data_IF_518954073529
#
_entry.id   IF_518954073529
#
_cell.length_a   1.000
_cell.length_b   1.000
_cell.length_c   1.000
_cell.angle_alpha   90.00
_cell.angle_beta   90.00
_cell.angle_gamma   90.00
#
_symmetry.space_group_name_H-M   'P 1'
#
loop_
_entity.id
_entity.type
_entity.pdbx_description
1 polymer ?
#
# COMPACT_ATOMS: atom_id res chain seq x y z
N UNK A 1 5.83 -13.06 -16.95
CA UNK A 1 6.61 -12.67 -15.86
C UNK A 1 5.08 -12.44 -15.14
N UNK A 2 4.71 -12.87 -13.82
CA UNK A 2 3.26 -12.66 -13.59
C UNK A 2 3.77 -11.52 -12.30
N UNK A 3 2.49 -10.79 -12.43
CA UNK A 3 2.46 -9.16 -12.04
C UNK A 3 1.30 -9.80 -10.42
N UNK A 4 1.76 -9.59 -9.08
CA UNK A 4 0.92 -9.57 -7.66
C UNK A 4 1.24 -8.81 -7.62
N UNK A 5 -0.58 -8.02 -6.95
CA UNK A 5 -1.03 -7.54 -6.60
C UNK A 5 -0.82 -7.54 -5.00
N UNK A 6 -0.23 -7.10 -4.25
CA UNK A 6 0.02 -6.61 -2.51
C UNK A 6 -1.16 -5.67 -2.09
N UNK A 7 -1.93 -6.62 -1.28
CA UNK A 7 -2.87 -5.63 -0.35
C UNK A 7 -3.06 -6.08 1.16
N UNK A 8 -2.95 -5.37 2.09
CA UNK A 8 -2.91 -5.72 3.72
C UNK A 8 -4.03 -4.67 4.55
N UNK A 9 -4.19 -5.40 5.37
CA UNK A 9 -5.42 -4.02 6.49
C UNK A 9 -3.91 -3.73 7.29
N UNK A 10 -2.91 -3.81 7.38
CA UNK A 10 -2.16 -3.29 8.28
C UNK A 10 -1.24 -1.77 7.40
N UNK A 11 -1.53 -1.61 6.51
CA UNK A 11 -1.47 -0.27 5.77
C UNK A 11 -2.14 0.10 4.89
N UNK A 12 -2.20 2.04 4.84
CA UNK A 12 -3.24 2.71 4.60
C UNK A 12 -3.81 1.58 3.47
N UNK A 13 -5.24 1.70 3.11
CA UNK A 13 -5.92 1.17 1.79
C UNK A 13 -5.71 1.86 0.67
N UNK A 14 -5.94 1.25 -0.44
CA UNK A 14 -5.16 1.99 -1.86
C UNK A 14 -6.91 2.58 -2.04
N UNK A 15 -7.36 3.61 -2.01
CA UNK A 15 -8.42 4.51 -2.50
C UNK A 15 -8.68 5.01 -3.97
N UNK A 16 -8.52 4.09 -4.66
CA UNK A 16 -8.39 4.95 -6.61
C UNK A 16 -7.98 3.33 -7.25
N UNK A 17 -7.52 3.75 -8.46
CA UNK A 17 -6.92 3.12 -9.59
C UNK A 17 -5.11 2.70 -8.74
N UNK A 18 -5.35 2.46 -8.12
CA UNK A 18 -3.40 1.78 -7.51
C UNK A 18 -3.60 0.80 -6.21
N UNK A 19 -2.31 0.05 -6.63
CA UNK A 19 -2.27 -1.19 -5.20
C UNK A 19 -1.20 -0.65 -4.46
N UNK A 20 -1.50 -1.17 -3.10
CA UNK A 20 -0.24 -0.85 -1.98
C UNK A 20 1.14 -1.09 -2.63
N UNK A 21 0.94 -2.04 -3.04
CA UNK A 21 2.07 -2.51 -3.61
C UNK A 21 2.13 -3.51 -4.80
N UNK A 22 3.55 -3.77 -6.11
CA UNK A 22 3.13 -4.60 -7.20
C UNK A 22 4.15 -5.72 -6.89
N UNK A 23 4.03 -6.97 -7.27
CA UNK A 23 5.37 -7.45 -7.40
C UNK A 23 5.50 -8.26 -8.54
N UNK A 24 6.49 -7.70 -9.00
CA UNK A 24 7.03 -8.54 -10.26
C UNK A 24 8.27 -9.13 -10.05
N UNK A 25 8.17 -10.51 -10.21
CA UNK A 25 9.55 -11.44 -10.22
C UNK A 25 9.94 -11.28 -8.17
N UNK A 26 11.57 -11.09 -8.04
CA UNK A 26 12.22 -10.83 -6.99
C UNK A 26 11.67 -8.97 -6.25
N UNK A 27 10.90 -7.97 -7.32
CA UNK A 27 10.78 -6.72 -7.24
C UNK A 27 9.54 -6.72 -6.66
N UNK A 28 9.89 -5.60 -5.40
CA UNK A 28 8.58 -4.92 -4.53
C UNK A 28 8.40 -3.78 -4.75
N UNK A 29 7.47 -3.01 -5.58
CA UNK A 29 7.29 -2.01 -5.83
C UNK A 29 6.37 -1.33 -5.35
N UNK A 30 6.20 -0.19 -4.01
CA UNK A 30 5.69 0.27 -3.51
C UNK A 30 4.83 1.25 -3.67
N UNK A 31 3.41 1.96 -3.30
CA UNK A 31 3.25 3.21 -3.28
C UNK A 31 4.02 4.24 -2.34
N UNK A 32 3.96 5.40 -2.77
CA UNK A 32 4.14 6.44 -2.00
C UNK A 32 3.34 6.06 -0.58
N UNK A 33 3.66 6.12 0.47
CA UNK A 33 3.05 6.28 1.98
C UNK A 33 2.80 7.37 2.81
N UNK A 34 1.92 7.87 3.60
CA UNK A 34 1.95 9.17 3.89
C UNK A 34 1.27 8.49 5.61
N UNK A 35 2.17 9.22 6.37
CA UNK A 35 1.56 8.67 7.55
C UNK A 35 0.34 8.42 8.00
N UNK A 36 -1.04 7.70 7.51
CA UNK A 36 -1.99 7.54 7.75
C UNK A 36 -2.10 6.12 8.52
N UNK A 37 -2.62 6.19 9.41
CA UNK A 37 -2.95 4.95 10.61
C UNK A 37 -4.32 4.20 10.04
N UNK A 38 -3.74 3.00 9.36
CA UNK A 38 -4.93 2.28 8.65
C UNK A 38 -6.22 1.77 9.47
N UNK A 39 -6.22 2.32 10.61
CA UNK A 39 -7.26 1.93 11.81
C UNK A 39 -8.24 2.74 11.81
N UNK A 40 -7.43 4.51 11.90
CA UNK A 40 -8.52 5.51 11.26
C UNK A 40 -8.89 6.46 11.12
N UNK A 41 -7.83 5.60 9.96
CA UNK A 41 -7.50 6.66 8.43
C UNK A 41 -7.39 7.93 8.54
N UNK A 42 -6.85 8.41 9.58
CA UNK A 42 -6.53 9.91 10.18
C UNK A 42 -4.79 9.92 9.74
N UNK A 43 -4.32 10.54 9.92
CA UNK A 43 -2.63 11.67 9.77
C UNK A 43 -2.37 11.32 10.92
N UNK A 44 -1.28 10.74 11.47
CA UNK A 44 -0.23 10.34 12.81
C UNK A 44 0.36 11.92 12.57
N UNK A 45 0.34 12.51 13.79
CA UNK A 45 0.56 13.32 14.48
C UNK A 45 1.89 12.77 14.91
N UNK A 46 3.23 13.66 15.13
CA UNK A 46 4.13 13.58 15.11
C UNK A 46 4.86 13.62 16.58
#
# INVERSE_FOLDING_TARGET
MNKEIISTSKAPQAIGPYSQAVRVGSFVHTAGQIAINPETSQIVEG
#
